data_IF_685802385730
#
_entry.id   IF_685802385730
#
_cell.length_a   1.000
_cell.length_b   1.000
_cell.length_c   1.000
_cell.angle_alpha   90.00
_cell.angle_beta   90.00
_cell.angle_gamma   90.00
#
_symmetry.space_group_name_H-M   'P 1'
#
loop_
_entity.id
_entity.type
_entity.pdbx_description
1 polymer ?
#
# COMPACT_ATOMS: atom_id res chain seq x y z
N UNK A 1 -30.99 12.06 -5.12
CA UNK A 1 -30.72 11.76 -3.84
C UNK A 1 -29.26 11.58 -3.91
N UNK A 2 -28.23 13.08 -3.55
CA UNK A 2 -27.15 13.80 -3.41
C UNK A 2 -26.59 12.58 -2.20
N UNK A 3 -26.21 11.80 -2.43
CA UNK A 3 -25.67 10.96 -1.14
C UNK A 3 -24.05 11.44 -1.13
N UNK A 4 -24.32 12.06 0.17
CA UNK A 4 -22.84 12.57 0.46
C UNK A 4 -21.81 11.54 0.40
N UNK A 5 -20.61 12.45 0.27
CA UNK A 5 -19.22 11.77 -0.27
C UNK A 5 -18.56 10.58 1.07
N UNK A 6 -19.37 10.49 2.88
CA UNK A 6 -19.30 9.68 3.54
C UNK A 6 -20.12 8.40 3.40
N UNK A 7 -21.34 8.75 2.40
CA UNK A 7 -22.28 7.23 2.18
C UNK A 7 -21.83 6.53 0.95
N UNK A 8 -20.93 7.12 -0.03
CA UNK A 8 -20.84 6.60 -0.85
C UNK A 8 -19.26 6.05 -0.63
N UNK A 9 -18.39 6.86 0.18
CA UNK A 9 -17.14 6.38 1.41
C UNK A 9 -17.76 4.88 1.58
N UNK A 10 -18.99 4.78 2.63
CA UNK A 10 -19.33 3.88 3.42
C UNK A 10 -19.67 2.72 2.77
N UNK A 11 -20.42 2.81 1.58
CA UNK A 11 -20.60 1.63 0.46
C UNK A 11 -19.78 1.42 -0.24
N UNK A 12 -18.54 2.26 -0.64
CA UNK A 12 -17.42 1.20 -1.46
C UNK A 12 -16.76 0.85 -0.04
N UNK A 13 -16.77 0.89 0.85
CA UNK A 13 -15.61 0.28 1.77
C UNK A 13 -15.97 -0.91 2.13
N UNK A 14 -17.69 -1.01 2.39
CA UNK A 14 -18.82 -2.24 2.61
C UNK A 14 -18.73 -3.46 1.33
N UNK A 15 -18.42 -2.66 0.05
CA UNK A 15 -18.23 -3.55 -0.79
C UNK A 15 -17.01 -4.05 -1.19
N UNK A 16 -15.76 -3.10 -0.67
CA UNK A 16 -14.17 -4.02 -0.76
C UNK A 16 -14.13 -4.78 0.21
N UNK A 17 -14.64 -4.68 1.27
CA UNK A 17 -14.42 -5.29 2.50
C UNK A 17 -15.27 -6.87 2.60
N UNK A 18 -16.01 -7.08 2.01
CA UNK A 18 -16.81 -8.49 0.97
C UNK A 18 -15.86 -9.19 0.77
N UNK A 19 -14.78 -8.89 0.15
CA UNK A 19 -13.89 -9.80 -0.79
C UNK A 19 -13.39 -10.53 0.52
N UNK A 20 -12.84 -11.59 -0.05
CA UNK A 20 -11.59 -12.60 0.49
C UNK A 20 -10.22 -12.22 0.04
N UNK A 21 -10.03 -11.12 0.86
CA UNK A 21 -8.33 -10.86 0.49
C UNK A 21 -8.10 -10.45 2.25
N UNK A 22 -6.56 -10.59 2.68
CA UNK A 22 -6.34 -9.96 3.71
C UNK A 22 -6.35 -8.74 4.19
N UNK A 23 -6.86 -8.43 5.79
CA UNK A 23 -6.79 -7.29 5.84
C UNK A 23 -6.19 -5.48 5.65
N UNK A 24 -5.16 -6.30 5.42
CA UNK A 24 -3.74 -4.86 4.95
C UNK A 24 -4.18 -4.96 3.42
N UNK A 25 -4.18 -5.71 2.65
CA UNK A 25 -4.81 -5.52 1.08
C UNK A 25 -5.89 -4.73 1.01
N UNK A 26 -6.80 -5.23 2.29
CA UNK A 26 -8.10 -4.57 1.39
C UNK A 26 -8.16 -2.73 2.18
N UNK A 27 -7.23 -2.98 3.18
CA UNK A 27 -7.16 -1.23 4.12
C UNK A 27 -6.51 -0.30 2.74
N UNK A 28 -5.34 -1.29 2.38
CA UNK A 28 -4.28 -0.06 1.46
C UNK A 28 -5.20 -0.01 0.32
N UNK A 29 -6.19 -0.77 -0.22
CA UNK A 29 -6.66 -0.74 -1.60
C UNK A 29 -7.94 0.47 -1.20
N UNK A 30 -8.89 0.62 -0.28
CA UNK A 30 -9.98 1.25 0.13
C UNK A 30 -8.85 2.82 0.73
N UNK A 31 -7.78 2.56 0.94
CA UNK A 31 -6.99 4.19 1.46
C UNK A 31 -6.66 4.90 0.32
N UNK A 32 -6.11 4.08 -1.09
CA UNK A 32 -5.56 4.39 -1.66
C UNK A 32 -6.81 5.00 -2.68
N UNK A 33 -8.39 4.05 -2.80
CA UNK A 33 -9.48 4.76 -3.99
C UNK A 33 -10.49 5.45 -3.44
N UNK A 34 -10.20 5.47 -2.29
CA UNK A 34 -11.30 6.67 -1.36
C UNK A 34 -10.29 7.88 -0.97
N UNK A 35 -9.23 8.28 -1.61
CA UNK A 35 -8.89 9.39 -1.84
C UNK A 35 -9.35 10.46 -2.37
N UNK A 36 -9.82 11.69 -1.78
CA UNK A 36 -10.46 12.29 -2.48
C UNK A 36 -9.49 13.81 -3.06
N UNK A 37 -11.15 14.26 -4.47
CA UNK A 37 -10.22 15.45 -5.21
C UNK A 37 -9.87 16.48 -4.19
N UNK A 38 -9.12 17.26 -4.79
CA UNK A 38 -8.89 18.42 -4.34
C UNK A 38 -9.91 19.43 -4.04
N UNK A 39 -11.01 19.14 -4.19
CA UNK A 39 -12.32 19.76 -3.72
C UNK A 39 -12.75 18.99 -2.99
N UNK A 40 -12.75 17.94 -2.46
CA UNK A 40 -13.44 17.38 -1.55
C UNK A 40 -14.89 16.53 -2.05
N UNK A 41 -14.98 16.48 -3.43
CA UNK A 41 -16.59 16.12 -3.50
C UNK A 41 -16.54 14.64 -4.50
N UNK A 42 -15.54 14.02 -4.93
CA UNK A 42 -15.38 12.70 -5.19
C UNK A 42 -14.11 12.17 -5.03
N UNK A 43 -14.05 10.56 -4.64
CA UNK A 43 -13.02 10.07 -4.16
C UNK A 43 -12.23 9.34 -5.92
N UNK A 44 -11.36 9.04 -5.65
CA UNK A 44 -10.25 8.61 -6.79
C UNK A 44 -10.84 7.91 -7.32
N UNK A 45 -11.19 6.63 -7.53
CA UNK A 45 -12.96 6.12 -8.04
C UNK A 45 -13.62 6.22 -8.96
N UNK A 46 -14.41 6.86 -8.39
CA UNK A 46 -15.01 7.93 -8.99
C UNK A 46 -15.19 9.29 -10.61
N UNK A 47 -13.94 9.47 -10.19
CA UNK A 47 -12.93 10.13 -11.54
C UNK A 47 -12.61 8.67 -12.54
N UNK A 48 -12.55 7.66 -12.10
CA UNK A 48 -12.28 7.11 -13.02
C UNK A 48 -13.41 6.73 -14.26
N UNK A 49 -12.92 6.70 -15.54
CA UNK A 49 -13.69 6.32 -16.86
C UNK A 49 -14.36 5.14 -16.78
N UNK A 50 -14.07 4.04 -16.29
CA UNK A 50 -14.25 2.71 -15.69
C UNK A 50 -13.57 2.11 -14.81
N UNK A 51 -14.80 1.80 -13.83
CA UNK A 51 -14.24 0.99 -12.63
C UNK A 51 -14.83 -0.41 -12.42
N UNK A 52 -14.24 -0.94 -12.03
CA UNK A 52 -14.74 -2.49 -11.55
C UNK A 52 -14.08 -2.98 -10.34
N UNK A 53 -14.51 -2.93 -9.17
CA UNK A 53 -13.58 -3.34 -7.73
C UNK A 53 -12.98 -4.15 -7.85
N UNK A 54 -13.40 -5.48 -7.99
CA UNK A 54 -12.69 -7.05 -8.32
C UNK A 54 -11.68 -7.23 -9.08
N UNK A 55 -11.73 -6.44 -10.22
CA UNK A 55 -10.36 -7.11 -11.44
C UNK A 55 -9.54 -5.54 -10.63
N UNK A 56 -9.97 -4.33 -10.09
CA UNK A 56 -8.66 -3.35 -9.82
C UNK A 56 -8.27 -4.09 -8.30
N UNK A 57 -8.98 -4.58 -7.28
CA UNK A 57 -8.29 -5.18 -6.23
C UNK A 57 -7.67 -6.13 -6.40
N UNK A 58 -8.14 -7.12 -7.32
CA UNK A 58 -7.45 -8.68 -7.94
C UNK A 58 -5.80 -7.96 -8.52
N UNK A 59 -5.96 -6.98 -9.04
CA UNK A 59 -4.61 -6.06 -9.48
C UNK A 59 -3.95 -6.13 -8.42
N UNK A 60 -4.08 -5.19 -7.56
CA UNK A 60 -3.72 -4.56 -6.58
C UNK A 60 -3.16 -5.55 -6.03
N UNK A 61 -3.53 -6.47 -5.36
CA UNK A 61 -2.85 -7.53 -4.48
C UNK A 61 -1.98 -8.33 -5.34
N UNK A 62 -2.13 -8.86 -6.73
CA UNK A 62 -0.93 -9.32 -7.28
C UNK A 62 0.37 -8.55 -7.15
N UNK A 63 0.07 -7.16 -7.26
CA UNK A 63 1.48 -6.18 -7.49
C UNK A 63 1.59 -6.53 -5.80
N UNK A 64 1.22 -5.87 -4.65
CA UNK A 64 1.82 -6.10 -3.21
C UNK A 64 2.36 -7.38 -3.36
N UNK A 65 2.30 -8.21 -3.50
CA UNK A 65 2.99 -9.97 -3.67
C UNK A 65 4.40 -9.80 -4.34
N UNK A 66 4.45 -8.42 -5.30
CA UNK A 66 5.41 -8.33 -5.89
C UNK A 66 6.89 -7.32 -5.27
N UNK A 67 6.35 -6.46 -4.16
CA UNK A 67 7.05 -6.07 -3.59
C UNK A 67 7.03 -5.71 -2.28
N UNK A 68 6.79 -6.91 -1.70
CA UNK A 68 7.08 -7.92 -0.18
C UNK A 68 8.20 -8.51 -0.85
N UNK A 69 9.07 -8.42 -0.79
CA UNK A 69 10.31 -8.59 -1.06
C UNK A 69 10.41 -9.70 0.72
N UNK A 70 10.89 -11.18 0.43
CA UNK A 70 11.15 -11.34 1.55
C UNK A 70 12.63 -10.88 2.20
N UNK A 71 12.00 -10.27 3.32
CA UNK A 71 13.26 -10.17 4.29
C UNK A 71 14.25 -10.93 4.36
N UNK A 72 15.43 -11.13 3.98
CA UNK A 72 16.65 -12.13 4.25
C UNK A 72 16.70 -12.32 5.44
N UNK A 73 16.55 -13.79 5.80
CA UNK A 73 16.43 -14.19 7.31
C UNK A 73 18.10 -14.11 7.63
N UNK A 74 18.84 -14.01 6.95
CA UNK A 74 20.52 -14.14 7.57
C UNK A 74 21.22 -12.50 7.88
N UNK A 75 21.46 -12.22 8.53
CA UNK A 75 22.24 -11.08 9.31
C UNK A 75 23.81 -11.21 8.41
N UNK A 76 23.49 -11.47 7.39
CA UNK A 76 24.52 -10.71 6.05
C UNK A 76 24.67 -9.86 6.52
N UNK A 77 26.37 -8.94 6.75
CA UNK A 77 26.57 -7.73 6.85
C UNK A 77 26.62 -7.54 5.52
N UNK A 78 25.54 -5.98 5.53
CA UNK A 78 25.47 -5.28 4.32
C UNK A 78 27.05 -5.07 4.49
N UNK A 79 27.25 -4.50 2.97
CA UNK A 79 28.33 -3.90 1.86
C UNK A 79 28.46 -2.20 3.18
N UNK A 80 27.64 -1.23 3.81
CA UNK A 80 28.31 -0.56 4.66
C UNK A 80 28.14 -0.60 6.17
N UNK A 81 27.87 -1.75 6.31
CA UNK A 81 28.03 -2.41 7.81
C UNK A 81 29.63 -2.88 7.88
N UNK A 82 30.17 -3.61 6.74
CA UNK A 82 31.78 -4.33 6.78
C UNK A 82 32.69 -2.83 6.62
N UNK A 83 32.00 -1.69 6.12
CA UNK A 83 32.60 -0.46 5.75
C UNK A 83 32.65 0.45 6.95
N UNK A 84 31.58 0.42 7.64
CA UNK A 84 31.49 0.88 8.96
C UNK A 84 32.67 0.18 10.16
N UNK A 85 32.74 -1.15 9.91
CA UNK A 85 33.78 -1.86 10.81
C UNK A 85 35.24 -1.75 10.57
N UNK A 86 35.42 -1.61 9.19
CA UNK A 86 36.51 -1.27 8.86
C UNK A 86 37.63 -0.10 9.27
N UNK A 87 36.14 0.81 8.98
CA UNK A 87 36.64 2.42 9.53
C UNK A 87 36.88 2.27 11.01
N UNK A 88 36.06 1.81 12.09
CA UNK A 88 36.38 1.42 13.51
C UNK A 88 37.36 0.69 13.72
N UNK A 89 37.63 -0.02 13.12
CA UNK A 89 39.37 -0.88 13.32
C UNK A 89 40.07 -0.24 13.24
N UNK A 90 40.56 0.64 11.84
CA UNK A 90 41.41 1.43 11.61
C UNK A 90 41.39 3.21 12.45
N UNK A 91 40.24 3.83 13.51
CA UNK A 91 40.60 4.37 14.54
C UNK A 91 41.09 3.49 15.46
N UNK A 92 40.82 3.05 16.06
CA UNK A 92 41.65 1.66 17.33
C UNK A 92 42.82 1.82 17.02
N UNK A 93 43.55 1.79 15.84
CA UNK A 93 45.29 1.49 15.87
C UNK A 93 45.64 2.97 15.75
N UNK A 94 44.97 3.51 15.99
CA UNK A 94 45.51 5.38 15.88
C UNK A 94 45.97 5.41 17.54
#
# INVERSE_FOLDING_TARGET
HNSNISNRRNEFVFEVLSFDYDESILNGFVDYWTEPNKSNTKMKFELQKTWETKRRLKTWAANQKKWDKPKPKTKTMSKLDAQINEWQKAKELL
#
